data_IF_908892684827
#
_entry.id   IF_908892684827
#
_cell.length_a   1.000
_cell.length_b   1.000
_cell.length_c   1.000
_cell.angle_alpha   90.00
_cell.angle_beta   90.00
_cell.angle_gamma   90.00
#
_symmetry.space_group_name_H-M   'P 1'
#
loop_
_entity.id
_entity.type
_entity.pdbx_description
1 polymer ?
#
# COMPACT_ATOMS: atom_id res chain seq x y z
N UNK A 1 40.66 -56.59 11.14
CA UNK A 1 41.87 -55.32 10.42
C UNK A 1 40.70 -54.70 10.18
N UNK A 2 39.87 -53.68 11.13
CA UNK A 2 39.14 -52.72 10.78
C UNK A 2 39.83 -51.33 10.51
N UNK A 3 39.81 -50.56 9.20
CA UNK A 3 40.62 -49.33 8.73
C UNK A 3 39.85 -48.52 9.16
N UNK A 4 40.46 -47.70 10.17
CA UNK A 4 40.30 -46.04 10.57
C UNK A 4 39.40 -45.16 9.71
N UNK A 5 38.50 -44.65 10.06
CA UNK A 5 38.11 -43.39 9.30
C UNK A 5 38.87 -41.99 9.78
N UNK A 6 39.26 -41.04 8.75
CA UNK A 6 39.55 -39.87 8.64
C UNK A 6 38.42 -39.20 9.21
N UNK A 7 38.23 -38.63 10.53
CA UNK A 7 37.34 -37.58 10.87
C UNK A 7 37.71 -37.10 11.87
N UNK A 8 38.94 -35.81 12.13
CA UNK A 8 39.08 -35.46 13.52
C UNK A 8 40.24 -33.96 12.83
N UNK A 9 39.36 -33.17 12.84
CA UNK A 9 39.86 -31.67 13.24
C UNK A 9 41.59 -31.59 13.26
N UNK A 10 41.76 -30.76 11.83
CA UNK A 10 42.84 -29.90 11.49
C UNK A 10 42.14 -28.34 11.46
N UNK A 11 41.72 -28.08 12.78
CA UNK A 11 41.53 -26.24 12.78
C UNK A 11 42.84 -26.01 13.91
N UNK A 12 43.68 -25.79 12.37
CA UNK A 12 44.58 -24.94 13.13
C UNK A 12 44.32 -23.49 13.52
N UNK A 13 44.63 -22.93 14.60
CA UNK A 13 43.99 -21.40 14.61
C UNK A 13 43.96 -20.82 13.68
N UNK A 14 43.58 -20.41 13.36
CA UNK A 14 43.39 -18.70 12.09
C UNK A 14 44.57 -17.90 12.39
N UNK A 15 45.70 -17.53 11.81
CA UNK A 15 46.22 -16.31 12.00
C UNK A 15 45.73 -15.03 12.39
N UNK A 16 46.34 -14.64 13.30
CA UNK A 16 45.86 -13.14 13.59
C UNK A 16 45.36 -12.31 12.94
N UNK A 17 46.29 -12.34 11.63
CA UNK A 17 46.13 -11.50 10.52
C UNK A 17 43.90 -12.04 10.06
N UNK A 18 44.26 -13.23 9.77
CA UNK A 18 42.91 -13.59 8.81
C UNK A 18 41.60 -13.53 10.10
N UNK A 19 42.04 -13.69 11.44
CA UNK A 19 40.79 -13.54 12.54
C UNK A 19 40.15 -12.42 12.49
N UNK A 20 41.45 -11.10 12.27
CA UNK A 20 40.30 -9.23 11.85
C UNK A 20 39.82 -9.62 10.49
N UNK A 21 40.44 -10.08 9.07
CA UNK A 21 39.53 -9.77 8.02
C UNK A 21 38.13 -10.67 8.13
N UNK A 22 38.24 -11.63 8.90
CA UNK A 22 36.82 -12.54 8.91
C UNK A 22 36.14 -11.12 9.88
N UNK A 23 36.30 -11.25 10.93
CA UNK A 23 35.44 -9.99 11.65
C UNK A 23 34.75 -9.04 10.97
N UNK A 24 35.50 -8.24 9.86
CA UNK A 24 35.62 -6.99 9.16
C UNK A 24 34.06 -7.73 8.43
N UNK A 25 35.08 -8.99 7.92
CA UNK A 25 33.39 -9.26 6.59
C UNK A 25 32.51 -9.80 7.57
N UNK A 26 32.56 -10.36 8.36
CA UNK A 26 31.23 -10.73 9.27
C UNK A 26 30.54 -8.88 9.68
N UNK A 27 30.92 -7.92 9.93
CA UNK A 27 30.55 -6.89 10.33
C UNK A 27 29.96 -6.24 9.23
N UNK A 28 30.39 -5.88 7.84
CA UNK A 28 29.87 -5.82 6.54
C UNK A 28 28.74 -6.44 6.09
N UNK A 29 28.51 -8.08 6.80
CA UNK A 29 27.84 -8.62 5.85
C UNK A 29 26.50 -8.46 6.98
N UNK A 30 26.48 -7.67 8.38
CA UNK A 30 25.81 -7.78 9.12
C UNK A 30 25.20 -5.94 8.54
N UNK A 31 26.09 -5.15 8.13
CA UNK A 31 25.50 -3.86 7.86
C UNK A 31 24.51 -4.02 6.37
N UNK A 32 24.91 -5.10 5.96
CA UNK A 32 24.18 -5.19 4.27
C UNK A 32 22.73 -6.10 4.70
N UNK A 33 22.71 -6.72 5.11
CA UNK A 33 21.58 -7.60 6.17
C UNK A 33 20.63 -6.72 6.00
N UNK A 34 21.04 -6.00 7.69
CA UNK A 34 20.35 -4.89 8.20
C UNK A 34 19.58 -3.66 7.28
N UNK A 35 20.53 -3.16 6.12
CA UNK A 35 20.14 -2.29 5.14
C UNK A 35 19.01 -2.82 4.30
N UNK A 36 19.37 -3.98 3.89
CA UNK A 36 18.22 -4.61 2.99
C UNK A 36 16.99 -4.97 3.25
N UNK A 37 16.89 -5.02 4.91
CA UNK A 37 16.07 -5.54 5.86
C UNK A 37 15.15 -4.14 6.28
N UNK A 38 15.75 -3.00 6.50
CA UNK A 38 15.02 -1.55 6.24
C UNK A 38 14.72 -1.70 5.11
N UNK A 39 14.95 -1.90 4.01
CA UNK A 39 14.29 -1.28 2.69
C UNK A 39 13.28 -2.15 2.41
N UNK A 40 13.38 -3.76 2.99
CA UNK A 40 11.95 -4.19 2.72
C UNK A 40 11.02 -4.03 3.86
N UNK A 41 11.09 -3.27 4.91
CA UNK A 41 10.38 -3.26 6.10
C UNK A 41 9.63 -2.02 5.65
N UNK A 42 10.56 -0.61 4.65
CA UNK A 42 9.69 0.41 4.17
C UNK A 42 8.73 0.24 3.13
N UNK A 43 9.46 -0.91 2.42
CA UNK A 43 8.49 -1.10 1.43
C UNK A 43 6.62 -1.75 1.85
N UNK A 44 7.18 -2.61 2.68
CA UNK A 44 5.83 -3.34 3.44
C UNK A 44 5.21 -1.92 4.58
N UNK A 45 6.00 -0.62 4.74
CA UNK A 45 4.99 -0.15 5.74
C UNK A 45 4.36 0.64 4.72
N UNK A 46 5.12 1.40 3.69
CA UNK A 46 4.29 1.43 2.54
C UNK A 46 2.89 1.48 2.05
N UNK A 47 2.94 0.25 1.82
CA UNK A 47 2.28 -1.07 0.70
C UNK A 47 0.95 -1.11 2.07
N UNK A 48 1.07 -1.08 3.52
CA UNK A 48 0.54 -1.34 4.53
C UNK A 48 -0.50 -0.15 4.58
N UNK A 49 0.16 0.84 4.55
CA UNK A 49 -0.01 2.67 4.95
C UNK A 49 -1.54 2.81 3.63
N UNK A 50 -0.46 2.59 2.27
CA UNK A 50 -1.79 2.81 1.15
C UNK A 50 -2.95 1.56 1.21
N UNK A 51 -2.61 0.59 1.69
CA UNK A 51 -3.86 0.03 2.16
C UNK A 51 -5.01 0.06 3.21
N UNK A 52 -4.55 0.36 4.00
CA UNK A 52 -4.76 0.57 5.06
C UNK A 52 -5.96 2.10 4.82
N UNK A 53 -5.39 2.99 4.08
CA UNK A 53 -5.64 4.40 3.65
C UNK A 53 -7.38 4.57 2.93
N UNK A 54 -6.89 3.08 1.46
CA UNK A 54 -7.68 2.75 0.89
C UNK A 54 -8.63 2.23 1.37
N UNK A 55 -8.64 1.61 1.93
CA UNK A 55 -10.08 0.88 3.11
C UNK A 55 -10.29 1.92 4.13
N UNK A 56 -10.62 3.15 4.56
CA UNK A 56 -10.77 4.13 5.32
C UNK A 56 -12.21 3.62 6.35
N UNK A 57 -12.37 3.58 7.11
CA UNK A 57 -13.26 2.99 7.94
C UNK A 57 -15.10 3.72 7.20
N UNK A 58 -14.94 3.34 6.62
CA UNK A 58 -16.84 3.64 5.94
C UNK A 58 -17.41 4.53 7.56
N UNK A 59 -17.78 5.53 7.25
CA UNK A 59 -18.57 6.35 8.06
C UNK A 59 -19.89 5.78 8.17
N UNK A 60 -20.64 5.01 8.94
CA UNK A 60 -22.38 4.70 9.42
C UNK A 60 -23.29 5.51 8.39
N UNK A 61 -22.88 6.46 8.45
CA UNK A 61 -23.82 7.51 7.71
C UNK A 61 -23.23 8.73 6.79
N UNK A 62 -23.34 9.14 5.98
CA UNK A 62 -23.04 10.40 5.21
C UNK A 62 -23.83 11.33 4.51
N UNK A 63 -23.68 12.17 5.25
CA UNK A 63 -24.76 13.73 4.51
C UNK A 63 -24.34 14.24 3.59
N UNK A 64 -24.72 13.54 1.97
CA UNK A 64 -23.79 14.56 1.06
C UNK A 64 -24.95 16.18 1.07
N UNK A 65 -23.92 17.29 1.03
CA UNK A 65 -25.06 18.26 1.07
C UNK A 65 -25.68 18.63 -1.05
N UNK A 66 -26.40 18.73 -1.01
CA UNK A 66 -27.05 19.22 -2.60
C UNK A 66 -26.76 20.44 -3.12
N UNK A 67 -26.55 21.24 -3.89
CA UNK A 67 -26.62 22.67 -4.09
C UNK A 67 -28.55 23.02 -4.36
N UNK A 68 -28.55 24.28 -3.84
CA UNK A 68 -30.05 24.72 -3.76
C UNK A 68 -30.65 24.19 -4.73
N UNK A 69 -32.28 23.55 -4.66
CA UNK A 69 -32.74 23.51 -5.95
C UNK A 69 -32.72 22.04 -6.94
N UNK A 70 -31.44 21.78 -6.28
CA UNK A 70 -30.84 20.11 -6.96
C UNK A 70 -31.57 19.20 -6.41
N UNK A 71 -32.37 17.69 -7.50
CA UNK A 71 -32.77 17.02 -7.01
C UNK A 71 -31.76 16.09 -7.48
N UNK A 72 -32.45 14.83 -6.93
CA UNK A 72 -31.34 13.38 -7.46
C UNK A 72 -32.57 13.17 -8.36
N UNK A 73 -31.48 12.53 -9.62
CA UNK A 73 -32.86 12.02 -10.70
C UNK A 73 -32.58 10.64 -10.98
N UNK A 74 -31.41 10.48 -10.75
CA UNK A 74 -31.05 8.43 -11.28
C UNK A 74 -29.86 8.33 -10.09
N UNK A 75 -29.65 7.16 -9.65
CA UNK A 75 -28.62 6.56 -9.06
C UNK A 75 -28.15 5.92 -10.24
N UNK A 76 -27.17 4.68 -10.11
CA UNK A 76 -26.25 4.19 -10.71
C UNK A 76 -25.23 3.29 -9.61
N UNK A 77 -24.73 2.04 -9.76
CA UNK A 77 -23.91 1.14 -9.01
C UNK A 77 -23.13 0.42 -10.07
N UNK A 78 -21.77 0.81 -10.38
CA UNK A 78 -20.83 -0.02 -10.97
C UNK A 78 -19.54 -0.63 -10.23
N UNK A 79 -19.40 -1.74 -9.92
CA UNK A 79 -18.48 -1.87 -9.31
C UNK A 79 -18.36 -1.70 -7.77
N UNK A 80 -17.10 -1.20 -7.47
CA UNK A 80 -16.76 -0.27 -6.19
C UNK A 80 -17.48 1.20 -5.96
N UNK A 81 -18.18 1.57 -6.92
CA UNK A 81 -18.81 3.08 -7.34
C UNK A 81 -19.80 3.25 -7.23
N UNK A 82 -20.79 4.62 -6.54
CA UNK A 82 -22.18 4.92 -6.56
C UNK A 82 -21.65 5.77 -7.10
N UNK A 83 -22.60 5.82 -8.45
CA UNK A 83 -23.12 6.98 -9.59
C UNK A 83 -24.30 8.05 -8.98
N UNK A 84 -24.39 9.38 -8.53
CA UNK A 84 -25.83 9.73 -8.25
C UNK A 84 -25.41 10.92 -9.28
N UNK A 85 -27.15 10.78 -10.27
CA UNK A 85 -27.14 11.78 -11.23
C UNK A 85 -27.94 13.01 -10.41
N UNK A 86 -27.15 13.89 -10.67
CA UNK A 86 -28.22 15.34 -9.86
C UNK A 86 -28.63 15.99 -11.48
N UNK A 87 -29.83 16.82 -10.91
CA UNK A 87 -30.48 18.61 -11.98
C UNK A 87 -30.24 19.41 -10.81
N UNK A 88 -29.28 20.32 -11.41
CA UNK A 88 -29.14 21.62 -10.92
C UNK A 88 -29.59 22.47 -11.70
N UNK A 89 -30.96 22.94 -11.82
CA UNK A 89 -31.43 23.91 -12.23
C UNK A 89 -31.29 23.77 -13.97
N UNK A 90 -31.45 22.06 -14.21
CA UNK A 90 -31.48 21.85 -15.62
C UNK A 90 -30.43 21.51 -16.43
N UNK A 91 -29.39 21.68 -15.25
CA UNK A 91 -27.82 20.95 -15.56
C UNK A 91 -27.77 19.74 -15.00
N UNK A 92 -27.25 19.09 -16.03
CA UNK A 92 -26.91 17.68 -15.21
C UNK A 92 -25.64 17.41 -14.67
N UNK A 93 -25.41 17.07 -13.34
CA UNK A 93 -24.33 16.99 -12.86
C UNK A 93 -23.95 15.22 -12.08
N UNK A 94 -23.24 14.29 -12.73
CA UNK A 94 -23.24 13.29 -11.70
C UNK A 94 -21.98 13.19 -10.87
N UNK A 95 -21.99 12.51 -9.76
CA UNK A 95 -21.32 12.65 -8.39
C UNK A 95 -20.95 11.33 -8.40
N UNK A 96 -19.42 10.77 -8.30
CA UNK A 96 -19.12 9.80 -8.18
C UNK A 96 -18.49 9.40 -6.50
N UNK A 97 -18.84 8.26 -6.14
CA UNK A 97 -18.46 8.19 -4.74
C UNK A 97 -18.30 6.62 -4.79
N UNK A 98 -17.02 6.40 -3.79
CA UNK A 98 -16.92 5.01 -3.46
C UNK A 98 -17.81 4.25 -2.49
N UNK A 99 -18.12 2.97 -2.85
CA UNK A 99 -19.17 2.41 -2.77
C UNK A 99 -19.13 2.18 -0.85
N UNK A 100 -17.65 1.73 -0.78
CA UNK A 100 -16.98 1.09 0.42
C UNK A 100 -17.23 2.12 1.87
N UNK A 101 -16.40 3.59 1.46
CA UNK A 101 -16.02 4.62 2.13
C UNK A 101 -16.89 5.21 2.09
N UNK A 102 -17.78 5.65 0.85
CA UNK A 102 -19.23 6.75 0.21
C UNK A 102 -18.13 8.21 0.44
N UNK A 103 -16.82 7.92 0.60
CA UNK A 103 -16.24 9.00 0.07
C UNK A 103 -16.35 9.56 -1.19
N UNK A 104 -16.37 11.32 -1.58
CA UNK A 104 -16.41 11.76 -3.07
C UNK A 104 -15.09 11.17 -3.42
N UNK A 105 -15.47 10.31 -4.99
CA UNK A 105 -14.47 9.75 -5.62
C UNK A 105 -14.35 10.32 -7.64
N UNK A 106 -15.49 11.33 -7.60
CA UNK A 106 -15.22 11.92 -8.71
C UNK A 106 -16.21 13.05 -9.08
N UNK A 107 -16.64 13.87 -10.14
CA UNK A 107 -17.56 14.58 -10.35
C UNK A 107 -17.48 15.26 -11.71
N UNK A 108 -18.49 14.75 -12.37
CA UNK A 108 -18.95 14.84 -13.97
C UNK A 108 -19.93 16.01 -14.37
N UNK A 109 -19.44 17.16 -15.21
CA UNK A 109 -20.83 18.02 -15.15
C UNK A 109 -20.49 18.18 -17.14
N UNK A 110 -21.85 18.25 -17.44
CA UNK A 110 -21.95 18.52 -19.15
C UNK A 110 -21.90 19.58 -19.06
N UNK A 111 -21.45 20.33 -20.33
CA UNK A 111 -21.77 21.85 -20.84
C UNK A 111 -22.34 21.37 -22.51
N UNK A 112 -22.83 22.62 -22.75
CA UNK A 112 -23.76 22.61 -24.04
C UNK A 112 -22.55 23.42 -25.00
N UNK A 113 -22.49 22.69 -26.66
CA UNK A 113 -21.79 22.91 -27.53
C UNK A 113 -22.15 24.39 -28.13
N UNK A 114 -21.59 25.61 -28.27
CA UNK A 114 -22.06 26.85 -28.23
C UNK A 114 -22.89 26.92 -29.48
#
# INVERSE_FOLDING_TARGET
MAKSNPSADDKAPLDPAAARIVAKVRWLMLISGATTLVAIAAVFGVIGYRVFKAEGSAPAEVTALLPKGARVVATAIAEDRIMVTIDVGGTIEIRIFDAKTLNPAGRLKFATEP
#
